data_IF_896765628081
#
_entry.id   IF_896765628081
#
_cell.length_a   1.000
_cell.length_b   1.000
_cell.length_c   1.000
_cell.angle_alpha   90.00
_cell.angle_beta   90.00
_cell.angle_gamma   90.00
#
_symmetry.space_group_name_H-M   'P 1'
#
loop_
_entity.id
_entity.type
_entity.pdbx_description
1 polymer ?
#
# COMPACT_ATOMS: atom_id res chain seq x y z
N UNK A 1 -5.06 -18.48 -4.48
CA UNK A 1 -5.87 -18.06 -3.62
C UNK A 1 -5.00 -16.54 -3.23
N UNK A 2 -5.06 -15.18 -4.06
CA UNK A 2 -4.03 -14.42 -3.38
C UNK A 2 -4.77 -13.91 -2.05
N UNK A 3 -5.75 -13.83 -1.73
CA UNK A 3 -6.38 -12.97 -0.57
C UNK A 3 -6.16 -13.48 0.51
N UNK A 4 -5.31 -14.39 0.87
CA UNK A 4 -5.04 -14.84 2.92
C UNK A 4 -4.48 -14.18 3.46
N UNK A 5 -3.83 -12.78 2.44
CA UNK A 5 -3.42 -11.93 3.64
C UNK A 5 -4.58 -11.16 4.25
N UNK A 6 -5.34 -11.23 4.07
CA UNK A 6 -6.50 -10.27 4.27
C UNK A 6 -6.96 -11.11 5.41
N UNK A 7 -6.71 -12.40 5.90
CA UNK A 7 -7.38 -12.61 7.60
C UNK A 7 -6.36 -12.64 8.60
N UNK A 8 -5.29 -11.83 8.15
CA UNK A 8 -4.45 -11.73 8.99
C UNK A 8 -4.23 -9.91 9.57
N UNK A 9 -4.76 -9.16 8.47
CA UNK A 9 -5.03 -7.96 8.91
C UNK A 9 -5.02 -7.92 10.78
N UNK A 10 -6.39 -8.48 11.34
CA UNK A 10 -6.71 -8.47 12.64
C UNK A 10 -5.52 -8.84 13.73
N UNK A 11 -4.20 -9.83 13.47
CA UNK A 11 -2.91 -10.08 14.14
C UNK A 11 -1.91 -9.55 13.40
N UNK A 12 -1.83 -8.62 12.81
CA UNK A 12 -0.47 -7.78 12.36
C UNK A 12 0.44 -6.96 13.15
N UNK A 13 -0.56 -6.41 14.05
CA UNK A 13 0.21 -5.44 14.94
C UNK A 13 0.33 -6.79 16.68
N UNK A 14 0.36 -7.67 16.54
CA UNK A 14 0.61 -8.93 17.06
C UNK A 14 1.87 -9.86 16.49
N UNK A 15 1.57 -9.52 15.58
CA UNK A 15 2.87 -10.38 14.74
C UNK A 15 4.22 -9.37 14.49
N UNK A 16 3.84 -8.29 14.08
CA UNK A 16 4.85 -7.29 14.15
C UNK A 16 5.92 -7.38 15.77
N UNK A 17 5.26 -7.36 16.68
CA UNK A 17 5.82 -7.66 17.93
C UNK A 17 6.86 -8.62 18.00
N UNK A 18 5.95 -9.55 17.69
CA UNK A 18 7.13 -11.12 17.59
C UNK A 18 8.13 -10.98 16.59
N UNK A 19 7.80 -10.24 15.64
CA UNK A 19 9.14 -9.96 14.65
C UNK A 19 9.98 -9.34 15.53
N UNK A 20 9.43 -7.96 15.81
CA UNK A 20 10.62 -7.35 16.84
C UNK A 20 11.30 -7.99 17.93
N UNK A 21 10.19 -9.07 18.87
CA UNK A 21 11.36 -9.23 19.52
C UNK A 21 12.18 -10.74 18.57
N UNK A 22 11.72 -11.10 17.70
CA UNK A 22 12.44 -12.32 17.22
C UNK A 22 13.85 -11.59 16.23
N UNK A 23 13.85 -10.52 16.12
CA UNK A 23 15.16 -9.54 16.11
C UNK A 23 15.68 -8.91 16.99
N UNK A 24 15.72 -9.25 18.16
CA UNK A 24 16.28 -8.35 19.22
C UNK A 24 17.19 -9.55 19.96
N UNK A 25 16.82 -10.75 19.57
CA UNK A 25 16.98 -12.12 20.16
C UNK A 25 18.18 -12.35 19.21
N UNK A 26 18.11 -11.86 17.67
CA UNK A 26 18.65 -12.76 16.80
C UNK A 26 19.83 -11.79 16.86
N UNK A 27 19.70 -10.72 16.97
CA UNK A 27 20.91 -9.73 17.73
C UNK A 27 21.70 -10.02 18.92
N UNK A 28 21.05 -10.57 19.93
CA UNK A 28 21.93 -10.29 20.95
C UNK A 28 22.18 -11.86 20.59
N UNK A 29 22.08 -12.57 20.05
CA UNK A 29 22.78 -13.99 19.72
C UNK A 29 24.30 -14.26 18.63
N UNK A 30 23.84 -12.94 18.00
CA UNK A 30 24.97 -12.70 16.75
C UNK A 30 25.44 -11.27 16.79
N UNK A 31 26.20 -10.60 17.78
CA UNK A 31 26.58 -9.42 17.38
C UNK A 31 27.20 -8.80 16.70
N UNK A 32 27.10 -8.93 15.39
CA UNK A 32 28.15 -8.92 14.14
C UNK A 32 27.32 -9.31 13.12
N UNK A 33 26.77 -10.21 13.04
CA UNK A 33 25.73 -10.37 11.82
C UNK A 33 25.00 -9.25 11.52
N UNK A 34 25.35 -8.75 9.85
CA UNK A 34 24.35 -7.55 9.55
C UNK A 34 22.91 -7.69 9.79
N UNK A 35 21.91 -8.28 10.70
CA UNK A 35 20.90 -8.61 10.61
C UNK A 35 20.20 -7.43 10.28
N UNK A 36 19.25 -8.26 8.90
CA UNK A 36 18.57 -7.66 7.77
C UNK A 36 17.36 -6.60 8.66
N UNK A 37 17.17 -5.87 8.58
CA UNK A 37 16.43 -4.95 8.85
C UNK A 37 15.22 -5.24 8.44
N UNK A 38 14.68 -6.72 9.18
CA UNK A 38 13.24 -6.51 8.39
C UNK A 38 11.84 -5.57 8.61
N UNK A 39 11.80 -4.89 7.65
CA UNK A 39 10.97 -4.10 7.63
C UNK A 39 9.37 -4.42 8.03
N UNK A 40 8.40 -3.89 8.90
CA UNK A 40 7.54 -4.02 9.85
C UNK A 40 6.56 -4.76 8.73
N UNK A 41 5.87 -5.94 9.19
CA UNK A 41 4.56 -6.51 8.08
C UNK A 41 3.61 -5.58 7.63
N UNK A 42 3.18 -4.57 8.35
CA UNK A 42 2.43 -3.68 8.02
C UNK A 42 2.98 -2.87 6.81
N UNK A 43 3.95 -2.76 6.97
CA UNK A 43 4.72 -2.11 5.83
C UNK A 43 4.83 -2.49 4.81
N UNK A 44 5.06 -4.28 4.58
CA UNK A 44 4.77 -5.32 3.63
C UNK A 44 3.50 -4.90 3.36
N UNK A 45 2.86 -5.24 4.02
CA UNK A 45 1.57 -4.99 3.45
C UNK A 45 0.91 -3.95 2.90
N UNK A 46 1.41 -2.61 3.20
CA UNK A 46 1.07 -1.68 2.43
C UNK A 46 1.49 -1.72 1.01
N UNK A 47 2.93 -1.73 1.17
CA UNK A 47 3.50 -1.78 -0.13
C UNK A 47 2.68 -3.07 -1.58
N UNK A 48 2.12 -3.92 -1.02
CA UNK A 48 1.70 -5.28 -1.42
C UNK A 48 0.02 -4.99 -1.47
N UNK A 49 -0.16 -4.32 -1.09
CA UNK A 49 -1.38 -3.57 -1.20
C UNK A 49 -2.17 -2.11 -2.37
N UNK A 50 -0.59 -1.54 -2.34
CA UNK A 50 -0.29 -0.56 -2.97
C UNK A 50 0.26 -0.98 -4.24
N UNK A 51 0.99 -1.92 -4.47
CA UNK A 51 0.99 -2.33 -5.74
C UNK A 51 0.17 -3.45 -6.31
N UNK A 52 -1.01 -3.65 -5.67
CA UNK A 52 -2.42 -4.14 -6.01
C UNK A 52 -3.01 -3.50 -7.07
N UNK A 53 -3.00 -2.11 -6.21
CA UNK A 53 -3.72 -0.17 -6.96
C UNK A 53 -2.71 -0.60 -8.48
N UNK A 54 -1.77 -0.44 -8.02
CA UNK A 54 -0.73 0.02 -9.46
C UNK A 54 -1.45 -1.52 -10.24
N UNK A 55 -1.02 -2.57 -10.10
CA UNK A 55 -1.36 -3.20 -11.22
C UNK A 55 -3.16 -3.52 -11.49
N UNK A 56 -4.27 -2.89 -10.37
CA UNK A 56 -5.80 -3.40 -11.33
C UNK A 56 -5.55 -1.65 -12.10
N UNK A 57 -4.82 -0.49 -11.80
CA UNK A 57 -5.45 0.94 -12.65
C UNK A 57 -4.44 1.11 -13.81
N UNK A 58 -3.18 1.04 -13.55
CA UNK A 58 -2.08 1.30 -14.13
C UNK A 58 -2.03 0.03 -15.08
N UNK A 59 -1.61 -1.12 -14.82
CA UNK A 59 -1.57 -2.21 -15.88
C UNK A 59 -3.22 -2.74 -16.33
N UNK A 60 -3.94 -2.52 -15.58
CA UNK A 60 -5.35 -3.01 -16.70
C UNK A 60 -5.45 -4.40 -16.34
N UNK A 61 -4.88 -5.33 -15.03
CA UNK A 61 -4.82 -6.82 -15.28
C UNK A 61 -6.07 -7.06 -14.99
N UNK A 62 -6.81 -7.84 -16.03
CA UNK A 62 -8.19 -8.40 -15.74
C UNK A 62 -8.95 -8.99 -14.50
N UNK A 63 -7.47 -10.21 -14.34
CA UNK A 63 -8.02 -10.81 -12.72
C UNK A 63 -8.45 -10.03 -11.72
N UNK A 64 -7.81 -8.49 -11.57
CA UNK A 64 -7.98 -7.78 -10.56
C UNK A 64 -9.23 -6.06 -10.79
N UNK A 65 -9.84 -6.73 -11.74
CA UNK A 65 -10.62 -6.48 -12.49
C UNK A 65 -11.78 -5.78 -11.47
N UNK A 66 -12.14 -6.80 -10.49
CA UNK A 66 -13.39 -6.48 -9.10
C UNK A 66 -12.65 -5.37 -7.90
N UNK A 67 -11.31 -5.23 -8.08
CA UNK A 67 -10.78 -4.19 -6.95
C UNK A 67 -10.36 -3.25 -7.64
N UNK A 68 -10.66 -2.65 -9.03
CA UNK A 68 -10.74 -1.26 -9.60
C UNK A 68 -11.54 -0.56 -8.85
N UNK A 69 -11.23 0.81 -8.20
CA UNK A 69 -11.62 1.63 -7.33
C UNK A 69 -11.92 2.89 -9.00
N UNK A 70 -13.58 3.12 -8.28
CA UNK A 70 -14.09 4.25 -9.78
C UNK A 70 -13.04 5.67 -9.83
N UNK A 71 -12.29 6.16 -10.99
CA UNK A 71 -11.84 7.18 -11.03
C UNK A 71 -12.60 8.53 -9.84
N UNK A 72 -11.83 9.40 -9.28
CA UNK A 72 -12.67 10.42 -8.98
C UNK A 72 -12.71 11.81 -9.94
N UNK A 73 -13.72 11.92 -10.37
CA UNK A 73 -14.10 12.59 -10.74
C UNK A 73 -13.48 14.29 -10.71
N UNK A 74 -13.30 14.74 -11.67
CA UNK A 74 -12.62 15.94 -11.76
C UNK A 74 -13.42 17.08 -11.31
N UNK A 75 -12.91 18.29 -10.93
CA UNK A 75 -13.67 19.11 -10.20
C UNK A 75 -14.42 19.80 -11.06
N UNK A 76 -15.38 20.17 -11.25
CA UNK A 76 -16.20 21.23 -12.25
C UNK A 76 -15.42 22.38 -12.66
N UNK A 77 -14.97 23.11 -11.69
CA UNK A 77 -13.38 24.46 -11.79
C UNK A 77 -12.11 23.83 -11.70
N UNK A 78 -11.73 24.92 -13.20
CA UNK A 78 -10.03 24.49 -12.87
C UNK A 78 -9.91 25.40 -11.78
N UNK A 79 -9.16 25.07 -10.73
CA UNK A 79 -8.18 25.23 -9.97
C UNK A 79 -6.95 25.48 -10.18
N UNK A 80 -6.33 26.15 -10.51
CA UNK A 80 -5.05 25.87 -10.70
C UNK A 80 -3.55 25.09 -9.49
N UNK A 81 -4.24 24.48 -9.12
CA UNK A 81 -4.15 23.30 -8.33
C UNK A 81 -4.29 21.76 -9.04
N UNK A 82 -4.48 22.00 -10.00
CA UNK A 82 -5.17 20.71 -10.63
C UNK A 82 -3.80 19.13 -11.24
N UNK A 83 -2.66 19.43 -10.78
CA UNK A 83 -1.50 18.59 -11.63
C UNK A 83 -1.58 17.19 -11.73
N UNK A 84 -2.56 16.53 -10.61
CA UNK A 84 -2.72 15.30 -10.29
C UNK A 84 -3.93 14.45 -10.04
N UNK A 85 -4.86 15.24 -10.68
CA UNK A 85 -6.36 14.59 -10.03
C UNK A 85 -6.73 13.48 -10.46
N UNK A 86 -6.62 13.18 -11.97
CA UNK A 86 -7.22 11.73 -12.86
C UNK A 86 -6.75 10.72 -12.17
N UNK A 87 -5.43 10.63 -11.38
CA UNK A 87 -5.07 9.09 -10.96
C UNK A 87 -5.63 8.91 -9.47
N UNK A 88 -5.95 9.69 -9.07
CA UNK A 88 -7.22 9.68 -7.69
C UNK A 88 -8.52 8.94 -7.62
N UNK A 89 -8.45 7.95 -7.00
CA UNK A 89 -10.03 7.34 -7.02
C UNK A 89 -10.93 7.44 -5.70
N UNK A 90 -12.16 7.14 -6.03
CA UNK A 90 -12.66 7.30 -5.08
C UNK A 90 -12.93 6.09 -3.91
N UNK A 91 -12.58 6.76 -2.82
CA UNK A 91 -12.78 5.72 -1.55
C UNK A 91 -13.82 5.67 -1.22
N UNK A 92 -14.48 4.18 -1.37
CA UNK A 92 -16.15 4.74 -0.71
C UNK A 92 -16.08 3.84 0.70
N UNK A 93 -17.11 4.88 1.68
CA UNK A 93 -17.50 4.99 3.15
C UNK A 93 -18.25 3.32 2.89
N UNK A 94 -17.64 2.75 2.89
CA UNK A 94 -18.55 1.45 3.12
C UNK A 94 -17.89 0.90 5.02
N UNK A 95 -18.58 0.34 5.68
CA UNK A 95 -18.50 -0.62 6.04
C UNK A 95 -18.91 -1.84 6.79
N UNK A 96 -19.33 -2.65 5.75
CA UNK A 96 -19.65 -3.86 5.75
C UNK A 96 -18.80 -4.79 6.15
N UNK A 97 -18.47 -5.72 6.61
CA UNK A 97 -17.33 -6.55 6.71
C UNK A 97 -16.96 -7.94 5.68
N UNK A 98 -17.90 -7.73 4.18
CA UNK A 98 -17.60 -8.22 3.45
C UNK A 98 -16.52 -7.55 2.69
N UNK A 99 -16.73 -5.76 2.60
CA UNK A 99 -16.19 -5.43 1.68
C UNK A 99 -14.93 -4.46 2.15
N UNK A 100 -14.99 -4.84 4.00
CA UNK A 100 -13.61 -4.71 4.17
C UNK A 100 -12.71 -5.97 4.38
N UNK A 101 -13.34 -7.22 4.25
CA UNK A 101 -12.10 -8.17 3.89
C UNK A 101 -11.83 -7.94 2.28
N UNK A 102 -12.47 -7.85 1.32
CA UNK A 102 -12.16 -8.06 -0.35
C UNK A 102 -11.23 -6.81 -0.31
N UNK A 103 -11.29 -5.38 -0.04
CA UNK A 103 -10.15 -4.24 -0.49
C UNK A 103 -10.71 -3.45 0.79
N UNK A 104 -9.32 -3.37 1.36
CA UNK A 104 -9.46 -1.96 2.78
C UNK A 104 -9.52 -0.93 1.89
N UNK A 105 -10.21 -0.05 2.57
CA UNK A 105 -10.33 1.60 2.43
C UNK A 105 -9.41 2.12 2.42
N UNK A 106 -8.28 1.52 3.53
CA UNK A 106 -7.03 2.29 3.89
C UNK A 106 -5.78 2.62 2.79
N UNK A 107 -6.22 1.21 1.65
CA UNK A 107 -5.45 1.03 0.30
C UNK A 107 -5.53 2.38 -0.47
N UNK A 108 -6.92 2.06 -0.88
CA UNK A 108 -7.39 3.22 -1.63
C UNK A 108 -7.47 5.16 -1.24
N UNK A 109 -7.07 5.67 0.41
CA UNK A 109 -6.29 6.48 0.79
C UNK A 109 -5.01 6.60 0.47
N UNK A 110 -4.17 5.65 1.05
CA UNK A 110 -2.72 5.34 0.23
C UNK A 110 -2.62 6.09 -0.65
N UNK A 111 -3.36 5.26 -1.85
CA UNK A 111 -3.36 5.32 -3.39
C UNK A 111 -3.31 7.11 -3.86
N UNK A 112 -4.08 7.27 -3.04
CA UNK A 112 -4.39 8.96 -3.29
C UNK A 112 -3.43 10.35 -2.70
N UNK A 113 -2.76 9.16 -1.40
CA UNK A 113 -1.69 10.28 -0.87
C UNK A 113 -0.72 10.58 -1.80
N UNK A 114 -0.47 9.26 -2.32
CA UNK A 114 0.77 8.83 -3.19
C UNK A 114 0.74 9.26 -4.79
N UNK A 115 -0.40 9.36 -5.14
CA UNK A 115 -0.60 10.07 -6.33
C UNK A 115 -0.70 11.57 -6.10
N UNK A 116 -1.44 12.36 -4.86
CA UNK A 116 -0.93 13.84 -4.80
C UNK A 116 0.80 13.86 -4.77
N UNK A 117 1.55 13.21 -3.91
CA UNK A 117 2.75 13.64 -3.23
C UNK A 117 4.09 13.15 -4.32
N UNK A 118 3.53 12.05 -4.88
CA UNK A 118 4.21 11.61 -6.00
C UNK A 118 3.81 11.36 -7.75
N UNK A 119 5.23 11.64 -8.62
CA UNK A 119 4.86 11.04 -9.77
C UNK A 119 5.12 9.65 -10.27
N UNK A 120 5.60 9.01 -8.83
CA UNK A 120 5.47 7.36 -8.93
C UNK A 120 4.78 6.34 -9.91
N UNK A 121 3.13 7.17 -10.53
CA UNK A 121 2.64 6.24 -11.00
C UNK A 121 3.24 6.47 -12.15
N UNK A 122 3.74 7.37 -12.71
CA UNK A 122 4.22 7.54 -14.35
C UNK A 122 5.36 6.65 -14.50
N UNK A 123 5.67 5.08 -13.37
CA UNK A 123 6.65 4.46 -13.55
C UNK A 123 6.46 3.02 -14.43
N UNK A 124 6.79 3.46 -15.07
CA UNK A 124 6.74 1.75 -16.28
C UNK A 124 6.47 0.41 -15.63
N UNK A 125 7.77 0.59 -14.78
CA UNK A 125 8.11 -0.86 -14.33
C UNK A 125 8.04 -1.18 -12.82
N UNK A 126 7.11 -1.99 -12.08
CA UNK A 126 6.49 -2.68 -11.18
C UNK A 126 7.76 -2.60 -10.03
N UNK A 127 9.27 -3.24 -10.30
CA UNK A 127 10.18 -3.32 -9.95
C UNK A 127 10.61 -1.72 -9.09
N UNK A 128 10.69 -0.56 -9.73
CA UNK A 128 11.04 0.70 -9.29
C UNK A 128 9.84 1.28 -9.09
N UNK A 129 8.75 1.23 -9.22
CA UNK A 129 7.55 1.07 -8.37
C UNK A 129 7.56 1.08 -6.71
N UNK A 130 8.08 -0.63 -6.60
CA UNK A 130 7.69 -1.28 -5.92
C UNK A 130 9.05 -0.23 -4.53
N UNK A 131 10.19 0.12 -5.50
CA UNK A 131 11.52 0.40 -4.41
C UNK A 131 10.62 1.76 -4.31
N UNK A 132 10.06 2.43 -4.93
CA UNK A 132 10.10 3.79 -4.75
C UNK A 132 8.90 4.03 -3.80
N UNK A 133 7.83 3.18 -3.60
CA UNK A 133 7.11 3.27 -2.63
C UNK A 133 7.77 2.97 -1.20
N UNK A 134 8.45 1.82 -1.04
CA UNK A 134 9.49 1.92 -0.30
C UNK A 134 10.00 2.78 0.88
N UNK A 135 10.76 3.44 -0.28
CA UNK A 135 11.00 4.76 0.33
C UNK A 135 10.35 5.74 0.67
N UNK A 136 9.00 6.08 0.17
CA UNK A 136 8.41 7.06 0.28
C UNK A 136 7.50 6.69 1.71
N UNK A 137 7.05 5.37 1.84
CA UNK A 137 6.68 4.85 3.21
C UNK A 137 7.79 4.94 4.67
N UNK A 138 8.87 4.86 4.09
CA UNK A 138 9.84 5.39 5.03
C UNK A 138 10.00 6.81 5.48
N UNK A 139 9.56 7.34 4.45
CA UNK A 139 9.52 9.02 4.72
C UNK A 139 8.55 9.35 5.61
N UNK A 140 7.10 8.82 5.57
CA UNK A 140 6.18 9.18 6.30
C UNK A 140 6.17 8.83 8.13
N UNK A 141 6.45 9.83 8.90
CA UNK A 141 6.71 9.84 10.08
C UNK A 141 5.01 9.46 10.59
N UNK A 142 4.64 8.92 11.28
CA UNK A 142 3.70 7.93 11.93
C UNK A 142 3.05 8.91 12.68
#
# INVERSE_FOLDING_TARGET
>A
MEYSLLAWFSYLGLLDRVQARTQRLTRLKAPGATAQILQPLQQRCDVGGICVMYKAHMMQLLQLAALRLNPRAPPSHATHAAHNIDLQVTVPFVRTKHYLRSFPPRYGRLWNILVRQTDLHLTTSLHVFISAVNVSLQAQPT
#
